data_IF_328358373889
#
_entry.id   IF_328358373889
#
_cell.length_a   1.000
_cell.length_b   1.000
_cell.length_c   1.000
_cell.angle_alpha   90.00
_cell.angle_beta   90.00
_cell.angle_gamma   90.00
#
_symmetry.space_group_name_H-M   'P 1'
#
loop_
_entity.id
_entity.type
_entity.pdbx_description
1 polymer ?
#
# COMPACT_ATOMS: atom_id res chain seq x y z
N UNK A 1 3.81 18.83 -12.31
CA UNK A 1 5.12 18.24 -12.21
C UNK A 1 5.19 16.41 -11.89
N UNK A 2 5.86 15.89 -13.09
CA UNK A 2 5.38 14.59 -12.63
C UNK A 2 6.33 13.83 -11.73
N UNK A 3 5.81 13.33 -10.33
CA UNK A 3 6.46 13.00 -9.30
C UNK A 3 7.30 12.25 -9.34
N UNK A 4 7.07 11.19 -10.68
CA UNK A 4 8.18 10.50 -11.21
C UNK A 4 9.48 10.63 -11.27
N UNK A 5 9.60 12.32 -12.21
CA UNK A 5 10.66 12.80 -12.22
C UNK A 5 11.85 13.46 -10.90
N UNK A 6 10.96 13.61 -9.87
CA UNK A 6 11.25 14.09 -8.72
C UNK A 6 12.17 12.69 -8.01
N UNK A 7 11.33 11.90 -8.05
CA UNK A 7 11.93 10.55 -7.64
C UNK A 7 13.00 10.36 -8.16
N UNK A 8 12.92 10.28 -8.90
CA UNK A 8 14.18 9.93 -10.45
C UNK A 8 15.64 10.45 -9.92
N UNK A 9 14.94 11.97 -10.02
CA UNK A 9 16.50 12.93 -9.62
C UNK A 9 16.99 13.11 -7.99
N UNK A 10 16.23 12.78 -7.15
CA UNK A 10 16.89 12.66 -5.74
C UNK A 10 17.24 11.52 -5.51
N UNK A 11 17.50 10.38 -5.73
CA UNK A 11 18.08 9.22 -5.63
C UNK A 11 18.48 8.44 -6.36
N UNK A 12 18.68 8.67 -7.10
CA UNK A 12 19.36 7.91 -8.35
C UNK A 12 21.47 8.20 -8.36
N UNK A 13 21.74 6.84 -8.26
CA UNK A 13 22.94 6.93 -8.26
C UNK A 13 23.73 7.65 -9.34
N UNK A 14 25.05 8.44 -8.67
CA UNK A 14 25.76 9.05 -10.00
C UNK A 14 25.66 8.26 -11.23
N UNK A 15 25.84 7.50 -11.33
CA UNK A 15 26.30 5.88 -12.31
C UNK A 15 24.91 6.34 -13.45
N UNK A 16 23.99 6.32 -13.02
CA UNK A 16 22.46 6.60 -14.07
C UNK A 16 22.07 8.31 -14.12
N UNK A 17 22.61 8.92 -14.49
CA UNK A 17 22.69 10.64 -14.29
C UNK A 17 22.84 10.46 -15.84
N UNK A 18 23.46 9.45 -16.69
CA UNK A 18 24.07 9.88 -18.18
C UNK A 18 23.27 8.76 -18.95
N UNK A 19 22.26 8.66 -18.21
CA UNK A 19 21.22 7.80 -19.06
C UNK A 19 19.95 8.65 -19.46
N UNK A 20 19.78 8.73 -20.52
CA UNK A 20 18.88 9.68 -21.02
C UNK A 20 16.99 9.09 -20.73
N UNK A 21 16.70 9.47 -19.28
CA UNK A 21 15.47 9.13 -18.55
C UNK A 21 14.28 9.67 -19.14
N UNK A 22 13.92 8.38 -19.88
CA UNK A 22 12.17 8.99 -20.61
C UNK A 22 11.42 9.53 -19.78
N UNK A 23 10.74 10.89 -20.04
CA UNK A 23 9.15 11.83 -19.46
C UNK A 23 8.73 10.84 -19.19
N UNK A 24 8.12 9.62 -20.71
CA UNK A 24 7.27 9.14 -20.63
C UNK A 24 7.45 7.87 -20.70
N UNK A 25 6.75 6.67 -20.50
CA UNK A 25 6.47 5.24 -21.00
C UNK A 25 6.88 4.93 -22.57
N UNK A 26 6.64 5.89 -23.45
CA UNK A 26 6.43 5.82 -24.67
C UNK A 26 8.46 5.99 -25.17
N UNK A 27 9.15 6.66 -24.68
CA UNK A 27 10.52 6.65 -24.80
C UNK A 27 11.23 5.47 -24.41
N UNK A 28 10.53 4.27 -23.56
CA UNK A 28 11.58 3.15 -23.44
C UNK A 28 11.95 2.09 -24.81
N UNK A 29 10.92 2.87 -25.92
CA UNK A 29 10.90 1.74 -27.10
C UNK A 29 12.11 2.54 -28.11
N UNK A 30 12.98 3.49 -28.03
CA UNK A 30 14.03 3.69 -28.79
C UNK A 30 15.28 3.33 -28.44
N UNK A 31 15.56 2.30 -26.96
CA UNK A 31 16.66 2.24 -26.54
C UNK A 31 16.70 0.69 -27.40
N UNK A 32 17.76 0.07 -27.59
CA UNK A 32 18.10 -1.16 -27.76
C UNK A 32 17.58 -1.94 -26.81
N UNK A 33 17.16 -3.25 -27.38
CA UNK A 33 16.30 -4.36 -26.46
C UNK A 33 17.08 -5.10 -25.11
N UNK A 34 18.39 -4.73 -25.24
CA UNK A 34 19.27 -4.96 -23.97
C UNK A 34 19.34 -3.80 -22.84
N UNK A 35 19.31 -2.49 -23.29
CA UNK A 35 19.28 -1.49 -22.76
C UNK A 35 17.88 -1.24 -22.14
N UNK A 36 16.78 -1.66 -23.12
CA UNK A 36 14.91 -1.53 -22.09
C UNK A 36 15.12 -2.70 -21.79
N UNK A 37 15.78 -3.78 -21.56
CA UNK A 37 15.77 -4.84 -20.37
C UNK A 37 16.26 -4.31 -19.02
N UNK A 38 17.50 -4.06 -19.07
CA UNK A 38 18.63 -3.93 -17.93
C UNK A 38 17.84 -2.62 -17.44
N UNK A 39 17.04 -1.24 -17.67
CA UNK A 39 16.15 -0.50 -17.53
C UNK A 39 14.88 -0.88 -16.65
N UNK A 40 14.55 -2.14 -17.51
CA UNK A 40 12.88 -2.89 -16.77
C UNK A 40 13.44 -3.60 -15.71
N UNK A 41 14.13 -4.10 -16.00
CA UNK A 41 14.98 -5.18 -14.78
C UNK A 41 14.94 -4.55 -13.29
N UNK A 42 15.96 -3.34 -13.64
CA UNK A 42 16.53 -2.13 -12.62
C UNK A 42 15.52 -1.53 -11.72
N UNK A 43 14.21 -0.93 -13.05
CA UNK A 43 13.01 -0.06 -12.07
C UNK A 43 11.88 -1.34 -11.74
N UNK A 44 11.93 -2.58 -12.05
CA UNK A 44 11.00 -3.70 -11.43
C UNK A 44 11.45 -3.43 -10.09
N UNK A 45 12.99 -3.92 -9.92
CA UNK A 45 13.55 -4.81 -8.74
C UNK A 45 13.31 -3.34 -7.50
N UNK A 46 13.40 -2.10 -8.12
CA UNK A 46 13.33 -0.80 -7.15
C UNK A 46 11.67 -0.43 -7.16
N UNK A 47 11.24 -0.45 -7.76
CA UNK A 47 9.50 -0.49 -7.62
C UNK A 47 8.92 -1.77 -6.47
N UNK A 48 9.56 -2.78 -6.79
CA UNK A 48 9.35 -3.85 -5.49
C UNK A 48 9.28 -3.61 -4.10
N UNK A 49 9.80 -2.85 -3.55
CA UNK A 49 10.35 -3.04 -1.89
C UNK A 49 9.03 -3.01 -1.08
N UNK A 50 8.25 -2.57 -1.82
CA UNK A 50 6.97 -1.88 -0.84
C UNK A 50 5.31 -2.96 -1.02
N UNK A 51 5.88 -3.64 -2.50
CA UNK A 51 4.30 -4.15 -2.97
C UNK A 51 3.85 -5.44 -1.94
N UNK A 52 4.26 -5.85 -1.38
CA UNK A 52 3.88 -7.11 -0.54
C UNK A 52 3.40 -6.45 1.01
N UNK A 53 3.51 -5.16 1.71
CA UNK A 53 2.57 -4.69 3.06
C UNK A 53 1.37 -4.84 3.01
N UNK A 54 0.54 -5.47 3.59
CA UNK A 54 -0.56 -5.23 4.12
C UNK A 54 -1.16 -3.76 4.74
N UNK A 55 -0.50 -3.51 5.22
CA UNK A 55 -0.89 -2.71 6.30
C UNK A 55 0.37 -0.99 5.66
N UNK A 56 -0.05 -0.71 5.25
CA UNK A 56 0.53 0.68 4.67
C UNK A 56 0.17 2.42 5.02
N UNK A 57 -0.34 2.08 6.16
CA UNK A 57 -0.73 3.83 6.85
C UNK A 57 -0.81 3.73 8.73
N UNK A 58 -1.27 2.86 8.97
CA UNK A 58 -1.43 2.71 10.58
C UNK A 58 0.08 1.91 11.28
N UNK A 59 0.07 2.96 12.34
CA UNK A 59 1.41 2.37 13.34
C UNK A 59 2.80 2.15 12.87
N UNK A 60 3.01 2.69 11.72
CA UNK A 60 4.28 2.21 11.15
C UNK A 60 5.71 2.29 11.75
N UNK A 61 5.64 3.47 12.66
CA UNK A 61 6.51 2.93 13.82
C UNK A 61 6.79 1.83 14.35
N UNK A 62 5.89 1.21 14.51
CA UNK A 62 5.98 -0.06 15.06
C UNK A 62 6.18 -1.26 14.77
N UNK A 63 7.28 -1.83 15.19
CA UNK A 63 7.42 -3.57 14.86
C UNK A 63 6.43 -4.39 14.61
N UNK A 64 5.31 -4.11 15.43
CA UNK A 64 3.92 -4.66 15.31
C UNK A 64 3.14 -4.11 15.91
N UNK A 65 1.85 -4.27 15.24
CA UNK A 65 0.83 -3.22 15.82
C UNK A 65 0.44 -4.26 16.37
N UNK A 66 -0.55 -4.04 17.64
CA UNK A 66 -1.90 -4.34 18.23
C UNK A 66 -2.35 -3.12 18.97
N UNK A 67 -3.93 -4.18 18.80
CA UNK A 67 -5.08 -3.01 19.88
C UNK A 67 -5.35 -3.64 20.58
N UNK A 68 -5.78 -3.40 21.82
CA UNK A 68 -6.05 -4.13 22.76
C UNK A 68 -7.42 -3.29 23.51
N UNK A 69 -8.89 -4.12 22.96
CA UNK A 69 -10.29 -3.54 23.75
C UNK A 69 -10.62 -4.43 24.37
N UNK A 70 -11.07 -3.60 26.01
CA UNK A 70 -11.65 -4.77 26.87
C UNK A 70 -12.66 -4.80 25.91
N UNK A 71 -13.58 -6.32 26.52
CA UNK A 71 -14.27 -6.65 26.17
C UNK A 71 -15.61 -6.40 27.27
N UNK A 72 -15.86 -6.26 28.12
CA UNK A 72 -16.62 -5.34 29.39
C UNK A 72 -17.28 -3.92 28.62
N UNK A 73 -15.92 -3.46 27.85
CA UNK A 73 -16.87 -1.80 27.37
C UNK A 73 -17.41 -2.25 26.14
N UNK A 74 -17.55 -2.96 26.09
CA UNK A 74 -18.37 -3.50 24.04
C UNK A 74 -20.02 -3.62 24.74
N UNK A 75 -20.65 -2.46 24.80
CA UNK A 75 -22.14 -2.79 24.88
C UNK A 75 -23.03 -2.55 24.03
N UNK A 76 -22.58 -1.78 22.55
CA UNK A 76 -22.75 -2.16 21.87
C UNK A 76 -22.32 -2.70 20.44
N UNK A 77 -22.64 -2.87 19.62
CA UNK A 77 -22.21 -3.65 18.34
C UNK A 77 -20.76 -2.58 18.19
N UNK A 78 -19.85 -3.49 18.01
CA UNK A 78 -18.69 -2.95 17.67
C UNK A 78 -17.99 -3.68 15.78
N UNK A 79 -17.58 -2.95 15.22
CA UNK A 79 -17.47 -3.25 13.99
C UNK A 79 -15.53 -2.92 13.70
N UNK A 80 -14.72 -3.85 13.96
CA UNK A 80 -13.58 -3.73 13.99
C UNK A 80 -12.68 -4.01 12.35
N UNK A 81 -11.72 -3.21 11.80
CA UNK A 81 -11.18 -3.64 10.72
C UNK A 81 -10.04 -4.12 10.60
N UNK A 82 -10.15 -5.04 9.48
CA UNK A 82 -9.26 -6.37 8.97
C UNK A 82 -8.62 -5.65 7.88
N UNK A 83 -8.46 -4.60 7.04
CA UNK A 83 -8.04 -4.60 5.83
C UNK A 83 -6.95 -3.42 5.69
N UNK A 84 -7.05 -3.18 6.68
CA UNK A 84 -5.58 -2.10 7.54
C UNK A 84 -5.86 -0.30 6.66
N UNK A 85 -6.48 -0.17 5.94
CA UNK A 85 -6.98 0.82 5.21
C UNK A 85 -7.94 2.34 6.04
N UNK A 86 -8.64 1.58 7.07
CA UNK A 86 -9.16 2.00 7.55
C UNK A 86 -8.78 3.57 8.97
N UNK A 87 -9.39 4.56 7.96
CA UNK A 87 -9.10 6.16 8.78
C UNK A 87 -9.45 5.95 9.94
N UNK A 88 -10.25 5.43 11.05
CA UNK A 88 -10.96 5.09 11.86
C UNK A 88 -9.89 3.78 12.59
N UNK A 89 -9.01 3.13 11.90
CA UNK A 89 -8.42 1.98 12.96
C UNK A 89 -8.35 2.07 14.23
N UNK A 90 -8.73 1.39 15.10
CA UNK A 90 -8.97 0.02 15.22
C UNK A 90 -10.26 -0.22 14.27
N UNK A 91 -11.01 0.87 14.34
CA UNK A 91 -12.69 0.48 13.99
C UNK A 91 -12.79 0.69 12.16
N UNK A 92 -13.85 -0.13 11.84
CA UNK A 92 -14.05 -0.71 10.50
C UNK A 92 -14.68 0.86 9.38
N UNK A 93 -14.51 1.60 8.85
CA UNK A 93 -15.21 2.94 8.25
C UNK A 93 -15.49 2.41 6.49
N UNK A 94 -15.70 0.97 6.40
CA UNK A 94 -16.20 0.74 4.95
C UNK A 94 -14.90 0.63 4.18
N UNK A 95 -13.63 1.41 4.16
CA UNK A 95 -12.56 1.26 3.37
C UNK A 95 -12.25 0.35 2.79
N UNK A 96 -12.69 -1.09 3.11
CA UNK A 96 -12.67 -2.47 2.66
C UNK A 96 -13.13 -2.51 1.47
N UNK A 97 -14.07 -1.95 1.32
CA UNK A 97 -15.40 -1.80 -0.06
C UNK A 97 -14.63 -1.62 -1.50
N UNK A 98 -13.65 -0.19 -1.14
CA UNK A 98 -12.77 0.25 -2.03
C UNK A 98 -12.08 -0.89 -2.51
N UNK A 99 -11.30 -0.96 -1.56
CA UNK A 99 -9.79 -2.20 -1.55
C UNK A 99 -10.31 -3.51 -2.25
N UNK A 100 -11.45 -3.98 -2.05
CA UNK A 100 -11.98 -5.35 -3.14
C UNK A 100 -12.24 -5.14 -4.27
N UNK A 101 -13.08 -3.75 -4.41
CA UNK A 101 -13.20 -3.71 -5.90
C UNK A 101 -12.00 -3.03 -7.03
N UNK A 102 -11.05 -2.48 -5.88
CA UNK A 102 -10.06 -2.31 -6.73
C UNK A 102 -8.97 -3.27 -7.25
N UNK A 103 -8.97 -4.13 -6.04
CA UNK A 103 -7.68 -5.31 -6.08
C UNK A 103 -8.49 -6.80 -6.42
N UNK A 104 -9.77 -6.87 -6.43
CA UNK A 104 -10.54 -8.19 -6.45
C UNK A 104 -10.19 -9.04 -5.26
N UNK A 105 -9.92 -8.58 -4.31
CA UNK A 105 -9.98 -8.81 -2.68
C UNK A 105 -11.40 -9.30 -2.26
N UNK A 106 -11.39 -10.10 -0.85
CA UNK A 106 -12.67 -10.83 -0.31
C UNK A 106 -12.63 -9.97 1.02
N UNK A 107 -11.86 -9.22 1.64
CA UNK A 107 -11.72 -8.47 2.97
C UNK A 107 -13.30 -8.08 3.48
N UNK A 108 -12.98 -8.45 4.95
CA UNK A 108 -14.33 -7.95 5.75
C UNK A 108 -13.98 -7.72 6.88
N UNK A 109 -14.75 -6.81 8.15
CA UNK A 109 -14.29 -6.63 9.17
C UNK A 109 -14.67 -7.75 9.91
N UNK A 110 -13.98 -7.68 11.27
CA UNK A 110 -14.53 -8.52 12.26
C UNK A 110 -15.70 -7.47 13.06
N UNK A 111 -16.83 -8.17 13.02
CA UNK A 111 -18.05 -7.41 14.18
C UNK A 111 -18.59 -8.35 15.43
N UNK A 112 -18.19 -7.64 16.25
CA UNK A 112 -18.75 -7.92 17.52
C UNK A 112 -20.02 -7.39 18.37
N UNK A 113 -20.63 -8.31 18.74
CA UNK A 113 -22.22 -8.07 19.50
C UNK A 113 -22.26 -8.56 20.67
N UNK A 114 -22.57 -7.81 21.42
CA UNK A 114 -23.14 -7.88 22.74
C UNK A 114 -24.13 -9.33 22.62
N UNK A 115 -24.03 -10.68 23.71
CA UNK A 115 -25.37 -11.55 23.41
C UNK A 115 -26.48 -10.31 23.92
N UNK A 116 -27.64 -10.60 23.49
CA UNK A 116 -29.10 -10.44 23.32
C UNK A 116 -29.69 -11.54 24.13
N UNK A 117 -29.59 -10.79 25.26
CA UNK A 117 -30.06 -11.21 26.39
C UNK A 117 -31.87 -11.42 26.22
N UNK A 118 -32.67 -12.41 26.03
CA UNK A 118 -34.40 -12.64 26.16
C UNK A 118 -35.03 -12.48 26.88
#
# INVERSE_FOLDING_TARGET
>A
MNVLHSLVCVHVPSVLQSVPIPKTFRGCFSLSSAIAYSVCYTARSLCSKNLGHINRCYKKEQAKCVDIVDIESIDQKKVFCRCWLSSKFPYCDGSHNKHNEETGDNVGPLIIEPKKTL
#
